data_IF_836865263445
#
_entry.id   IF_836865263445
#
_cell.length_a   1.000
_cell.length_b   1.000
_cell.length_c   1.000
_cell.angle_alpha   90.00
_cell.angle_beta   90.00
_cell.angle_gamma   90.00
#
_symmetry.space_group_name_H-M   'P 1'
#
loop_
_entity.id
_entity.type
_entity.pdbx_description
1 polymer ?
#
# COMPACT_ATOMS: atom_id res chain seq x y z
N UNK A 1 26.53 -17.96 5.11
CA UNK A 1 24.79 -17.93 5.03
C UNK A 1 24.13 -17.59 6.80
N UNK A 2 24.56 -18.14 8.19
CA UNK A 2 24.17 -18.23 9.08
C UNK A 2 23.83 -16.96 9.51
N UNK A 3 24.97 -16.28 9.50
CA UNK A 3 24.99 -14.20 9.65
C UNK A 3 24.39 -13.76 9.50
N UNK A 4 24.03 -14.06 8.35
CA UNK A 4 22.46 -13.04 7.49
C UNK A 4 20.83 -13.60 7.77
N UNK A 5 21.10 -14.72 8.01
CA UNK A 5 19.72 -15.50 8.32
C UNK A 5 19.47 -15.14 10.07
N UNK A 6 20.06 -14.90 10.92
CA UNK A 6 20.60 -14.55 12.09
C UNK A 6 20.45 -12.62 12.39
N UNK A 7 20.47 -12.07 11.09
CA UNK A 7 20.49 -10.97 11.28
C UNK A 7 19.46 -10.26 10.92
N UNK A 8 18.34 -11.33 9.75
CA UNK A 8 17.35 -11.20 9.55
C UNK A 8 15.95 -11.36 10.66
N UNK A 9 16.02 -12.45 11.36
CA UNK A 9 15.37 -12.83 12.31
C UNK A 9 15.55 -11.71 14.12
N UNK A 10 16.77 -11.70 14.24
CA UNK A 10 16.75 -10.40 14.64
C UNK A 10 16.26 -9.20 14.48
N UNK A 11 15.92 -8.51 13.48
CA UNK A 11 15.27 -7.14 12.94
C UNK A 11 14.12 -7.73 13.07
N UNK A 12 13.30 -8.85 13.07
CA UNK A 12 12.31 -9.08 12.72
C UNK A 12 11.62 -8.77 14.09
N UNK A 13 12.31 -9.88 14.86
CA UNK A 13 12.00 -9.64 16.27
C UNK A 13 12.15 -8.35 16.94
N UNK A 14 12.68 -7.31 16.58
CA UNK A 14 13.09 -5.95 17.29
C UNK A 14 11.24 -5.14 16.47
N UNK A 15 11.63 -5.55 15.42
CA UNK A 15 10.13 -4.68 14.87
C UNK A 15 9.42 -5.20 15.51
N UNK A 16 8.86 -6.87 15.38
CA UNK A 16 7.51 -6.85 16.65
C UNK A 16 7.54 -6.59 17.75
N UNK A 17 8.84 -6.32 18.77
CA UNK A 17 8.88 -5.95 19.96
C UNK A 17 8.21 -4.00 19.72
N UNK A 18 9.45 -3.00 19.12
CA UNK A 18 8.78 -1.94 18.74
C UNK A 18 7.48 -1.63 18.56
N UNK A 19 6.88 -2.54 17.68
CA UNK A 19 5.13 -2.11 16.81
C UNK A 19 4.27 -3.06 18.18
N UNK A 20 4.93 -3.79 19.34
CA UNK A 20 3.57 -3.82 20.63
C UNK A 20 4.25 -2.87 21.13
N UNK A 21 5.57 -2.42 21.58
CA UNK A 21 5.16 -1.19 22.23
C UNK A 21 4.73 -0.20 21.58
N UNK A 22 4.58 0.07 21.15
CA UNK A 22 3.79 1.48 20.15
C UNK A 22 2.34 1.32 20.21
N UNK A 23 2.01 0.42 20.17
CA UNK A 23 0.55 -0.03 19.99
C UNK A 23 0.17 -0.07 21.72
N UNK A 24 0.76 -0.66 21.92
CA UNK A 24 0.08 -0.56 23.83
C UNK A 24 0.54 0.94 23.90
N UNK A 25 1.62 1.86 23.90
CA UNK A 25 1.77 3.46 23.92
C UNK A 25 0.54 4.13 23.98
N UNK A 26 0.00 3.58 22.17
CA UNK A 26 -1.11 4.17 21.38
C UNK A 26 -2.12 4.05 22.06
N UNK A 27 -2.77 2.49 22.64
CA UNK A 27 -3.65 2.36 23.38
C UNK A 27 -3.99 2.93 24.46
N UNK A 28 -2.96 3.70 24.91
CA UNK A 28 -2.71 4.54 26.40
C UNK A 28 -3.44 5.91 26.02
N UNK A 29 -2.40 6.27 24.37
CA UNK A 29 -2.74 7.80 23.89
C UNK A 29 -4.50 7.68 23.65
N UNK A 30 -5.13 7.12 23.21
CA UNK A 30 -6.28 6.77 22.70
C UNK A 30 -7.28 6.06 23.54
N UNK A 31 -7.38 5.25 24.81
CA UNK A 31 -8.06 5.19 25.57
C UNK A 31 -9.43 5.16 25.19
N UNK A 32 -9.98 6.78 25.30
CA UNK A 32 -11.30 6.93 25.10
C UNK A 32 -11.81 6.96 23.70
N UNK A 33 -10.94 6.59 22.68
CA UNK A 33 -11.29 6.50 21.33
C UNK A 33 -11.84 5.39 21.53
N UNK A 34 -13.42 5.16 20.50
CA UNK A 34 -13.45 3.83 19.89
C UNK A 34 -12.85 3.33 18.89
N UNK A 35 -12.74 1.51 18.92
CA UNK A 35 -12.14 0.80 17.89
C UNK A 35 -10.37 0.91 18.50
N UNK A 36 -9.80 1.89 19.35
CA UNK A 36 -8.75 1.77 19.75
C UNK A 36 -8.12 1.40 21.31
N UNK A 37 -8.94 0.57 21.55
CA UNK A 37 -8.77 0.30 23.26
C UNK A 37 -8.90 -1.45 23.07
N UNK A 38 -7.45 -1.68 23.65
CA UNK A 38 -7.46 -3.21 23.95
C UNK A 38 -7.01 -3.66 25.59
N UNK A 39 -7.92 -4.07 25.93
CA UNK A 39 -7.98 -4.82 27.64
C UNK A 39 -6.54 -5.49 27.59
N UNK A 40 -6.55 -6.14 26.08
CA UNK A 40 -5.41 -7.64 26.62
C UNK A 40 -3.91 -7.42 25.74
N UNK A 41 -3.49 -6.42 25.89
CA UNK A 41 -2.08 -6.48 25.27
C UNK A 41 -1.05 -6.45 26.50
N UNK A 42 0.08 -7.57 26.29
CA UNK A 42 0.92 -8.26 27.21
C UNK A 42 1.96 -8.81 26.13
N UNK A 43 3.39 -7.93 26.59
CA UNK A 43 4.49 -8.86 26.29
C UNK A 43 4.61 -9.95 26.40
N UNK A 44 3.71 -10.54 27.38
CA UNK A 44 4.17 -12.39 27.12
C UNK A 44 2.77 -13.02 26.13
N UNK A 45 1.81 -12.31 25.63
CA UNK A 45 1.44 -12.54 23.95
C UNK A 45 2.26 -12.69 23.60
N UNK A 46 3.27 -11.80 23.02
CA UNK A 46 4.03 -11.59 21.80
C UNK A 46 5.28 -12.39 22.17
N UNK A 47 5.53 -13.06 23.05
CA UNK A 47 6.99 -14.14 23.52
C UNK A 47 5.83 -15.07 23.36
N UNK A 48 4.73 -15.40 23.13
CA UNK A 48 4.03 -17.05 22.72
C UNK A 48 3.99 -16.84 21.37
N UNK A 49 3.62 -15.95 20.46
CA UNK A 49 3.88 -15.71 19.31
C UNK A 49 4.69 -15.64 18.17
N UNK A 50 5.60 -15.02 19.26
CA UNK A 50 7.05 -14.98 18.69
C UNK A 50 7.40 -15.82 17.32
N UNK A 51 8.05 -17.43 18.45
CA UNK A 51 8.49 -18.67 17.02
C UNK A 51 7.63 -18.36 16.16
N UNK A 52 5.93 -18.80 16.22
CA UNK A 52 5.23 -18.51 14.89
C UNK A 52 6.01 -17.59 13.60
N UNK A 53 6.11 -15.76 14.43
CA UNK A 53 6.20 -15.16 13.31
C UNK A 53 7.75 -15.15 12.72
N UNK A 54 8.61 -15.31 13.58
CA UNK A 54 10.17 -16.01 13.12
C UNK A 54 10.26 -17.39 12.70
N UNK A 55 9.62 -17.99 12.56
CA UNK A 55 9.35 -19.32 11.82
C UNK A 55 9.04 -19.08 10.07
N UNK A 56 7.64 -17.72 10.27
CA UNK A 56 7.69 -17.69 8.95
C UNK A 56 8.34 -16.55 8.51
N UNK A 57 9.22 -15.81 8.84
CA UNK A 57 10.12 -14.76 8.58
C UNK A 57 11.46 -15.61 8.23
N UNK A 58 11.91 -16.63 8.44
CA UNK A 58 12.80 -17.60 8.20
C UNK A 58 12.26 -17.50 6.62
N UNK A 59 11.49 -18.10 6.24
CA UNK A 59 11.16 -18.39 4.92
C UNK A 59 11.08 -17.10 3.83
N UNK A 60 11.03 -15.68 4.54
CA UNK A 60 11.10 -14.40 3.60
C UNK A 60 12.53 -14.23 3.01
N UNK A 61 12.78 -13.49 1.96
CA UNK A 61 13.77 -13.13 1.25
C UNK A 61 13.33 -11.86 1.76
N UNK A 62 14.61 -11.51 2.50
CA UNK A 62 14.82 -9.66 2.69
C UNK A 62 15.51 -8.86 1.98
N UNK A 63 16.09 -9.64 0.48
CA UNK A 63 16.94 -8.71 -0.58
C UNK A 63 15.35 -8.06 -1.35
N UNK A 64 15.35 -7.25 -1.24
CA UNK A 64 14.41 -6.61 -2.57
C UNK A 64 14.60 -6.30 -3.56
N UNK A 65 14.65 -6.93 -4.26
CA UNK A 65 15.44 -6.89 -6.12
C UNK A 65 14.47 -6.12 -6.80
N UNK A 66 13.06 -6.15 -6.70
CA UNK A 66 11.99 -5.85 -7.50
C UNK A 66 10.98 -4.98 -6.08
N UNK A 67 9.90 -4.39 -7.50
CA UNK A 67 8.72 -3.51 -6.31
C UNK A 67 7.56 -5.01 -5.68
N UNK A 68 7.21 -5.89 -6.61
CA UNK A 68 6.91 -6.67 -5.78
C UNK A 68 7.30 -7.29 -4.75
N UNK A 69 9.16 -7.39 -4.64
CA UNK A 69 9.50 -8.17 -3.55
C UNK A 69 9.21 -6.86 -2.32
N UNK A 70 8.88 -5.53 -2.52
CA UNK A 70 8.84 -4.60 -1.34
C UNK A 70 7.40 -4.75 -1.29
N UNK A 71 6.48 -4.63 -2.20
CA UNK A 71 5.11 -4.91 -1.89
C UNK A 71 4.24 -6.15 -0.86
N UNK A 72 5.53 -7.05 -1.55
CA UNK A 72 5.25 -8.44 -0.18
C UNK A 72 5.71 -8.23 0.94
N UNK A 73 6.56 -7.83 1.11
CA UNK A 73 7.23 -7.30 2.69
C UNK A 73 6.72 -6.47 3.38
N UNK A 74 6.21 -5.32 2.64
CA UNK A 74 5.16 -4.31 2.93
C UNK A 74 4.00 -5.16 3.43
N UNK A 75 3.35 -5.59 2.93
CA UNK A 75 2.07 -6.15 3.30
C UNK A 75 2.38 -7.30 4.39
N UNK A 76 3.36 -8.35 4.47
CA UNK A 76 3.56 -8.59 5.68
C UNK A 76 4.04 -8.07 6.97
N UNK A 77 4.98 -7.16 6.86
CA UNK A 77 5.49 -6.58 8.07
C UNK A 77 4.16 -5.05 8.60
N UNK A 78 3.53 -4.65 7.87
CA UNK A 78 2.18 -3.90 8.25
C UNK A 78 1.12 -4.04 8.77
N UNK A 79 0.61 -5.21 8.01
CA UNK A 79 -0.71 -6.01 7.80
C UNK A 79 -0.51 -7.31 8.41
N UNK A 80 0.57 -8.63 7.83
CA UNK A 80 -0.11 -9.85 8.36
C UNK A 80 0.84 -10.28 9.66
N UNK A 81 1.71 -9.72 9.90
CA UNK A 81 2.53 -9.94 11.33
C UNK A 81 1.57 -9.50 12.22
N UNK A 82 1.82 -8.08 12.08
CA UNK A 82 0.80 -7.71 13.41
C UNK A 82 -0.41 -8.64 13.64
N UNK A 83 -0.95 -8.46 12.38
CA UNK A 83 -2.29 -9.10 12.63
C UNK A 83 -2.77 -10.96 13.29
N UNK A 84 -1.46 -11.35 12.94
CA UNK A 84 -1.14 -12.53 13.71
C UNK A 84 -1.31 -12.49 15.24
N UNK A 85 0.09 -11.54 15.66
CA UNK A 85 -0.60 -11.00 17.21
C UNK A 85 -1.54 -10.48 17.81
N UNK A 86 -2.25 -9.70 16.78
CA UNK A 86 -3.65 -9.30 17.08
C UNK A 86 -4.84 -10.53 17.40
N UNK A 87 -4.53 -11.39 16.62
CA UNK A 87 -5.63 -12.69 16.23
C UNK A 87 -5.46 -13.67 17.82
N UNK A 88 -3.87 -13.57 18.66
CA UNK A 88 -4.00 -14.47 19.57
C UNK A 88 -4.62 -14.16 20.45
N UNK A 89 -5.81 -13.52 21.30
CA UNK A 89 -6.80 -13.95 22.24
C UNK A 89 -7.70 -15.04 21.41
N UNK A 90 -7.89 -15.65 20.01
CA UNK A 90 -7.96 -16.44 19.99
C UNK A 90 -6.68 -17.75 18.82
N UNK A 91 -6.38 -18.20 19.69
CA UNK A 91 -5.29 -19.31 18.89
C UNK A 91 -5.41 -19.87 17.44
N UNK A 92 -6.80 -20.14 17.17
CA UNK A 92 -7.06 -20.97 16.01
C UNK A 92 -7.07 -19.50 14.87
N UNK A 93 -7.45 -18.61 15.35
CA UNK A 93 -7.36 -17.39 14.08
C UNK A 93 -6.00 -17.27 14.01
N UNK A 94 -5.28 -16.81 15.25
CA UNK A 94 -3.60 -16.72 14.90
C UNK A 94 -2.91 -17.58 13.70
N UNK A 95 -3.45 -19.02 14.26
CA UNK A 95 -2.90 -20.08 13.26
C UNK A 95 -3.28 -19.99 11.70
N UNK A 96 -4.39 -19.70 11.47
CA UNK A 96 -4.94 -19.48 10.77
C UNK A 96 -4.40 -18.54 9.54
N UNK A 97 -4.72 -17.40 10.02
CA UNK A 97 -3.77 -16.08 9.34
C UNK A 97 -2.02 -16.41 9.32
N UNK A 98 -1.00 -17.22 10.10
CA UNK A 98 -0.12 -17.57 10.01
C UNK A 98 0.09 -18.84 8.65
N UNK A 99 -0.89 -19.59 8.85
CA UNK A 99 -0.97 -20.28 7.40
C UNK A 99 -1.22 -19.57 5.89
N UNK A 100 -2.31 -18.53 6.12
CA UNK A 100 -2.57 -17.87 5.13
C UNK A 100 -1.31 -17.23 4.82
N UNK A 101 -0.63 -16.75 5.65
CA UNK A 101 0.40 -15.97 5.44
C UNK A 101 2.09 -16.64 4.68
N UNK A 102 2.07 -18.07 5.03
CA UNK A 102 3.41 -18.80 4.63
C UNK A 102 2.70 -19.39 3.72
N UNK A 103 1.71 -19.42 3.26
CA UNK A 103 0.75 -19.50 1.92
C UNK A 103 1.19 -18.64 1.02
N UNK A 104 1.13 -17.77 1.72
CA UNK A 104 1.49 -16.59 0.24
C UNK A 104 2.83 -16.64 -0.08
N UNK A 105 4.09 -16.57 1.09
CA UNK A 105 5.21 -16.88 0.75
C UNK A 105 5.87 -18.27 0.10
N UNK A 106 4.91 -19.02 0.59
CA UNK A 106 5.89 -20.06 -0.43
C UNK A 106 4.71 -20.34 -2.11
N UNK A 107 3.96 -19.87 -2.44
CA UNK A 107 3.37 -19.40 -3.71
C UNK A 107 3.88 -18.24 -4.23
N UNK A 108 4.60 -17.31 -3.62
CA UNK A 108 5.42 -16.36 -4.24
C UNK A 108 6.75 -16.89 -4.43
N UNK A 109 7.21 -17.40 -3.83
CA UNK A 109 8.66 -18.05 -4.10
C UNK A 109 8.74 -19.28 -5.35
N UNK A 110 7.38 -19.72 -5.31
CA UNK A 110 7.18 -20.96 -6.69
C UNK A 110 6.83 -20.32 -7.46
N UNK A 111 6.38 -19.61 -7.90
CA UNK A 111 6.04 -18.67 -9.18
C UNK A 111 6.99 -17.63 -9.10
N UNK A 112 7.71 -17.70 -8.14
CA UNK A 112 9.06 -16.80 -8.65
C UNK A 112 9.71 -16.59 -10.01
N UNK A 113 10.11 -18.03 -10.18
CA UNK A 113 10.67 -18.43 -11.78
C UNK A 113 9.46 -18.20 -12.81
N UNK A 114 8.43 -18.12 -12.47
CA UNK A 114 7.15 -18.75 -13.56
C UNK A 114 7.44 -17.23 -14.74
N UNK A 115 7.70 -16.77 -15.91
CA UNK A 115 7.90 -15.62 -16.41
C UNK A 115 6.31 -15.87 -16.95
N UNK A 116 5.78 -15.05 -16.99
CA UNK A 116 4.17 -14.47 -17.52
C UNK A 116 4.72 -14.07 -18.77
N UNK A 117 5.59 -13.35 -19.01
CA UNK A 117 6.01 -12.02 -20.33
C UNK A 117 7.41 -12.95 -20.36
N UNK A 118 7.21 -13.28 -21.70
CA UNK A 118 8.23 -13.53 -22.86
C UNK A 118 9.71 -13.12 -22.51
N UNK A 119 10.62 -12.99 -22.43
CA UNK A 119 11.48 -12.20 -22.23
C UNK A 119 11.50 -10.74 -23.50
N UNK A 120 10.78 -9.74 -23.07
CA UNK A 120 11.08 -8.74 -23.90
C UNK A 120 11.62 -7.89 -23.93
N UNK A 121 12.99 -7.77 -25.29
CA UNK A 121 14.34 -6.90 -25.21
C UNK A 121 13.09 -5.35 -25.19
N UNK A 122 13.71 -4.52 -24.13
CA UNK A 122 12.64 -3.41 -24.47
C UNK A 122 13.81 -1.79 -25.05
N UNK A 123 13.50 -2.32 -26.37
CA UNK A 123 13.97 -1.27 -27.52
C UNK A 123 14.25 0.28 -26.64
N UNK A 124 14.88 1.08 -26.73
CA UNK A 124 15.66 2.42 -25.67
C UNK A 124 14.14 3.13 -26.39
N UNK A 125 13.88 3.97 -25.12
CA UNK A 125 12.94 4.82 -25.09
C UNK A 125 12.82 6.00 -26.07
N UNK A 126 12.11 5.96 -27.08
CA UNK A 126 12.50 6.55 -28.92
C UNK A 126 11.77 7.97 -28.45
N UNK A 127 12.56 8.96 -28.83
CA UNK A 127 12.07 10.46 -28.96
C UNK A 127 10.42 10.48 -29.15
N UNK A 128 9.81 9.67 -29.69
CA UNK A 128 8.32 9.54 -30.40
C UNK A 128 7.05 9.32 -29.15
N UNK A 129 7.63 8.77 -27.90
CA UNK A 129 6.94 8.03 -27.18
C UNK A 129 6.40 9.24 -25.74
N UNK A 130 7.36 10.45 -25.58
CA UNK A 130 6.20 11.61 -24.94
C UNK A 130 5.56 12.00 -25.04
N UNK A 131 4.75 12.12 -26.49
CA UNK A 131 3.46 12.78 -26.82
C UNK A 131 2.61 12.10 -26.42
N UNK A 132 3.00 10.57 -26.73
CA UNK A 132 1.46 9.84 -26.40
C UNK A 132 1.12 9.99 -24.75
N UNK A 133 2.65 9.85 -23.90
CA UNK A 133 2.12 10.38 -22.35
C UNK A 133 1.73 11.51 -22.50
N UNK A 134 2.29 12.69 -22.69
CA UNK A 134 1.39 13.94 -22.70
C UNK A 134 0.31 13.98 -22.96
N UNK A 135 -0.21 13.41 -24.51
CA UNK A 135 -1.75 13.12 -24.58
C UNK A 135 -2.60 12.32 -23.73
N UNK A 136 -2.27 11.24 -23.11
CA UNK A 136 -3.24 10.41 -21.69
C UNK A 136 -2.67 11.34 -20.79
N UNK A 137 -2.35 12.47 -19.98
CA UNK A 137 -2.09 13.16 -19.00
C UNK A 137 -3.14 14.26 -19.51
N UNK A 138 -2.73 14.82 -20.88
CA UNK A 138 -3.66 16.10 -21.20
C UNK A 138 -5.21 15.71 -21.12
N UNK A 139 -5.44 14.00 -21.45
CA UNK A 139 -6.80 13.51 -21.82
C UNK A 139 -7.32 13.95 -20.19
N UNK A 140 -6.76 12.85 -19.53
CA UNK A 140 -7.29 13.51 -18.09
C UNK A 140 -6.90 14.51 -17.22
N UNK A 141 -6.46 15.55 -17.36
CA UNK A 141 -6.36 16.80 -17.33
C UNK A 141 -7.98 17.60 -17.68
N UNK A 142 -8.29 17.00 -18.69
CA UNK A 142 -9.62 17.65 -19.75
C UNK A 142 -10.55 16.75 -18.48
N UNK A 143 -10.42 15.86 -18.35
CA UNK A 143 -11.56 15.07 -17.88
C UNK A 143 -11.52 15.33 -15.93
N UNK A 144 -10.98 15.26 -15.59
CA UNK A 144 -10.72 16.20 -14.41
C UNK A 144 -11.55 17.48 -14.63
N UNK A 145 -11.00 18.11 -15.11
CA UNK A 145 -11.34 19.51 -15.06
C UNK A 145 -12.91 19.52 -15.65
N UNK A 146 -13.55 18.48 -16.37
CA UNK A 146 -15.01 18.45 -16.72
C UNK A 146 -15.79 17.83 -15.12
N UNK A 147 -14.94 17.01 -14.66
CA UNK A 147 -15.74 15.71 -13.59
C UNK A 147 -15.92 16.87 -12.17
N UNK A 148 -14.87 17.20 -12.27
CA UNK A 148 -14.18 18.12 -11.01
C UNK A 148 -14.39 19.40 -10.48
N UNK A 149 -13.61 20.32 -11.86
CA UNK A 149 -13.73 21.60 -12.07
C UNK A 149 -12.55 22.00 -11.47
N UNK A 150 -11.57 23.24 -11.33
CA UNK A 150 -10.46 23.82 -10.90
C UNK A 150 -11.28 24.86 -9.47
N UNK A 151 -10.39 24.31 -8.38
CA UNK A 151 -10.45 25.21 -7.48
C UNK A 151 -9.23 26.13 -6.82
N UNK A 152 -9.16 27.47 -6.73
CA UNK A 152 -8.81 28.16 -6.54
C UNK A 152 -8.09 28.05 -4.68
N UNK A 153 -9.05 28.26 -4.05
CA UNK A 153 -8.78 28.13 -2.78
C UNK A 153 -9.88 26.82 -2.11
N UNK A 154 -9.19 26.64 -0.91
CA UNK A 154 -10.28 26.27 0.03
C UNK A 154 -10.92 27.44 0.95
N UNK A 155 -12.54 27.12 1.02
CA UNK A 155 -13.20 27.97 1.70
C UNK A 155 -12.81 27.43 3.72
N UNK A 156 -12.28 28.31 3.91
CA UNK A 156 -11.28 28.40 5.34
C UNK A 156 -12.52 28.34 6.29
N UNK A 157 -13.55 28.43 6.14
CA UNK A 157 -15.16 28.62 7.07
C UNK A 157 -15.41 27.48 7.41
N UNK A 158 -15.17 26.26 6.09
CA UNK A 158 -15.24 24.88 6.77
C UNK A 158 -14.06 24.64 7.58
N UNK A 159 -14.23 23.30 8.32
CA UNK A 159 -13.83 22.14 8.76
C UNK A 159 -13.35 21.09 7.47
N UNK A 160 -12.01 21.23 7.68
CA UNK A 160 -11.89 19.35 7.01
C UNK A 160 -12.49 18.57 7.00
N UNK A 161 -13.25 18.58 7.79
CA UNK A 161 -14.64 17.42 7.69
C UNK A 161 -15.76 17.40 7.10
N UNK A 162 -16.55 19.15 7.02
CA UNK A 162 -17.36 19.38 5.87
C UNK A 162 -16.96 19.64 4.92
N UNK A 163 -15.84 20.01 4.47
CA UNK A 163 -15.65 19.59 3.41
C UNK A 163 -15.44 18.16 2.72
N UNK A 164 -15.17 17.30 3.56
CA UNK A 164 -15.36 15.94 2.76
C UNK A 164 -16.68 15.13 2.96
N UNK A 165 -17.25 15.84 3.82
CA UNK A 165 -19.56 15.40 3.70
C UNK A 165 -19.64 16.40 2.53
N UNK A 166 -19.77 17.28 2.48
CA UNK A 166 -20.07 18.34 1.07
C UNK A 166 -19.72 17.24 -0.02
N UNK A 167 -17.91 17.24 -0.26
CA UNK A 167 -17.37 16.22 -1.52
C UNK A 167 -17.97 15.15 -1.67
N UNK A 168 -18.32 14.46 -0.06
CA UNK A 168 -19.41 13.22 -0.54
C UNK A 168 -20.44 13.46 -1.26
N UNK A 169 -21.29 14.53 -0.92
CA UNK A 169 -22.74 14.29 -1.38
C UNK A 169 -22.77 15.43 -2.57
N UNK A 170 -21.71 16.16 -3.24
CA UNK A 170 -21.86 17.16 -4.09
C UNK A 170 -21.41 16.29 -5.59
N UNK A 171 -20.25 15.04 -5.35
CA UNK A 171 -20.19 14.66 -6.59
C UNK A 171 -20.32 13.14 -6.86
N UNK A 172 -20.64 12.93 -8.27
CA UNK A 172 -21.43 11.14 -8.53
C UNK A 172 -19.97 10.38 -8.08
N UNK A 173 -19.98 9.26 -8.14
CA UNK A 173 -19.16 8.16 -8.28
C UNK A 173 -18.01 8.51 -9.26
N UNK A 174 -18.47 9.00 -10.45
CA UNK A 174 -17.12 8.91 -12.01
C UNK A 174 -16.69 10.14 -11.11
N UNK A 175 -16.96 11.42 -10.62
CA UNK A 175 -16.10 12.41 -10.11
C UNK A 175 -15.09 11.76 -9.26
N UNK A 176 -15.53 11.01 -7.85
CA UNK A 176 -14.81 10.93 -6.77
C UNK A 176 -13.79 9.76 -7.45
N UNK A 177 -14.29 8.80 -8.78
CA UNK A 177 -12.97 7.93 -9.42
C UNK A 177 -12.32 8.38 -10.02
N UNK A 178 -12.66 9.43 -10.49
CA UNK A 178 -11.39 10.81 -11.45
C UNK A 178 -10.71 11.12 -10.75
N UNK A 179 -11.09 11.89 -9.32
CA UNK A 179 -9.97 12.46 -8.44
C UNK A 179 -8.88 11.03 -7.81
N UNK A 180 -9.48 10.15 -7.36
CA UNK A 180 -8.54 9.26 -7.27
C UNK A 180 -7.93 8.31 -8.05
N UNK A 181 -8.33 8.75 -9.17
CA UNK A 181 -7.36 7.65 -10.77
C UNK A 181 -5.73 9.26 -10.20
N UNK A 182 -6.48 10.28 -10.59
CA UNK A 182 -5.49 11.36 -10.82
C UNK A 182 -4.37 11.18 -9.54
N UNK A 183 -4.57 11.20 -8.34
CA UNK A 183 -3.55 11.09 -7.07
C UNK A 183 -2.88 9.67 -7.23
N UNK A 184 -4.27 8.26 -7.86
CA UNK A 184 -3.07 7.10 -7.27
C UNK A 184 -2.13 6.86 -8.93
N UNK A 185 -2.61 6.82 -9.70
CA UNK A 185 -2.01 6.82 -11.19
C UNK A 185 -1.24 8.23 -11.95
N UNK A 186 -2.13 8.90 -11.87
CA UNK A 186 -1.88 10.31 -12.94
C UNK A 186 -0.50 10.81 -12.25
N UNK A 187 -0.37 11.18 -10.82
CA UNK A 187 0.80 11.67 -10.22
C UNK A 187 1.57 10.94 -10.47
N UNK A 188 2.17 9.50 -9.86
CA UNK A 188 2.97 8.82 -10.17
C UNK A 188 3.34 8.89 -11.74
N UNK A 189 2.93 8.38 -12.68
CA UNK A 189 3.01 9.16 -14.20
C UNK A 189 3.94 10.17 -13.95
N UNK A 190 3.39 11.16 -14.01
CA UNK A 190 3.62 12.69 -14.20
C UNK A 190 5.41 12.66 -13.59
N UNK A 191 5.47 11.86 -12.35
CA UNK A 191 6.49 11.98 -11.37
C UNK A 191 7.77 10.99 -12.05
N UNK A 192 6.69 9.67 -12.97
CA UNK A 192 7.64 8.92 -13.48
C UNK A 192 8.35 9.43 -15.05
N UNK A 193 7.60 10.35 -15.92
CA UNK A 193 7.57 10.81 -17.01
C UNK A 193 9.17 12.15 -16.49
N UNK A 194 9.19 13.04 -15.52
CA UNK A 194 9.90 13.88 -14.91
C UNK A 194 11.20 13.65 -15.13
N UNK A 195 11.31 11.96 -14.33
CA UNK A 195 13.09 11.95 -14.61
C UNK A 195 13.14 11.10 -15.72
N UNK A 196 12.25 10.42 -16.82
CA UNK A 196 12.49 9.63 -17.44
C UNK A 196 12.27 10.50 -19.13
N UNK A 197 11.80 12.10 -19.17
CA UNK A 197 11.85 12.30 -20.48
C UNK A 197 12.97 13.42 -20.88
N UNK A 198 13.72 13.56 -21.78
CA UNK A 198 15.57 14.24 -22.13
C UNK A 198 14.84 15.62 -21.95
N UNK A 199 13.29 15.80 -22.62
CA UNK A 199 13.18 17.16 -23.12
C UNK A 199 13.58 18.00 -21.69
N UNK A 200 13.87 19.25 -21.32
CA UNK A 200 13.40 19.95 -20.17
C UNK A 200 12.07 20.64 -19.97
N UNK A 201 11.44 21.04 -20.96
CA UNK A 201 10.07 21.64 -21.43
C UNK A 201 9.08 20.66 -20.57
N UNK A 202 9.11 19.33 -21.46
CA UNK A 202 8.31 18.48 -21.07
C UNK A 202 8.43 17.42 -19.36
N UNK A 203 9.74 17.68 -19.05
CA UNK A 203 10.28 17.64 -17.59
C UNK A 203 9.45 18.64 -16.73
N UNK A 204 9.46 20.03 -17.07
CA UNK A 204 8.92 21.22 -16.29
C UNK A 204 7.27 20.84 -16.09
N UNK A 205 6.55 20.55 -17.11
CA UNK A 205 5.29 20.97 -17.79
C UNK A 205 4.88 19.23 -16.71
N UNK A 206 5.24 18.14 -16.83
CA UNK A 206 4.82 17.30 -16.05
C UNK A 206 4.55 17.13 -14.80
N UNK A 207 5.83 18.06 -14.32
CA UNK A 207 5.98 18.32 -12.77
C UNK A 207 5.01 18.88 -12.17
N UNK A 208 5.25 20.58 -13.07
CA UNK A 208 3.72 21.07 -12.87
C UNK A 208 2.34 20.54 -12.60
N UNK A 209 1.84 19.76 -14.23
CA UNK A 209 0.92 19.29 -14.15
C UNK A 209 1.06 18.13 -12.68
N UNK A 210 1.91 17.49 -12.37
CA UNK A 210 1.35 16.34 -11.16
C UNK A 210 1.11 17.70 -9.61
N UNK A 211 2.35 18.55 -9.80
CA UNK A 211 2.02 19.40 -8.27
C UNK A 211 0.38 20.22 -8.64
N UNK A 212 -0.57 20.41 -9.67
CA UNK A 212 -1.59 20.79 -9.94
C UNK A 212 -2.45 19.70 -9.83
N UNK A 213 -2.15 18.56 -9.79
CA UNK A 213 -2.99 17.26 -9.31
C UNK A 213 -3.05 17.48 -8.06
N UNK A 214 -2.03 17.54 -7.53
CA UNK A 214 -1.74 17.59 -6.09
C UNK A 214 -2.62 18.09 -5.30
N UNK A 215 -2.84 19.64 -5.69
CA UNK A 215 -3.29 20.56 -5.47
C UNK A 215 -4.83 20.31 -5.26
N UNK A 216 -4.86 20.19 -6.08
CA UNK A 216 -6.63 20.37 -6.76
C UNK A 216 -7.09 19.32 -6.23
N UNK A 217 -6.97 17.96 -6.02
CA UNK A 217 -7.18 16.61 -5.16
C UNK A 217 -7.22 17.20 -3.67
N UNK A 218 -6.55 18.25 -3.19
CA UNK A 218 -6.33 18.37 -1.39
C UNK A 218 -7.30 19.69 -1.50
N UNK A 219 -7.71 20.57 -1.92
CA UNK A 219 -8.74 21.83 -2.39
C UNK A 219 -10.11 21.18 -2.52
N UNK A 220 -10.36 19.78 -3.47
CA UNK A 220 -11.91 19.33 -3.61
C UNK A 220 -12.01 18.34 -2.84
N UNK A 221 -11.22 17.85 -2.11
CA UNK A 221 -11.91 16.48 -1.25
C UNK A 221 -10.87 16.41 0.49
N UNK A 222 -10.05 17.49 0.42
CA UNK A 222 -9.23 17.62 1.89
C UNK A 222 -8.65 16.12 2.33
N UNK A 223 -7.94 15.42 1.36
CA UNK A 223 -7.44 14.12 1.28
C UNK A 223 -5.68 14.81 1.63
N UNK A 224 -5.40 14.51 2.61
CA UNK A 224 -3.89 14.93 3.17
C UNK A 224 -3.04 13.93 3.00
N UNK A 225 -3.15 13.17 2.37
CA UNK A 225 -1.94 12.21 1.91
C UNK A 225 -2.09 12.14 0.60
N UNK A 226 -2.82 13.31 0.15
CA UNK A 226 -2.16 13.78 -2.19
C UNK A 226 -1.01 14.83 -1.60
N UNK A 227 -1.20 15.52 -0.43
CA UNK A 227 0.16 16.33 -0.60
C UNK A 227 1.46 15.77 -0.27
N UNK A 228 1.00 14.56 0.19
CA UNK A 228 2.93 14.25 0.27
C UNK A 228 3.26 12.59 -0.39
N UNK A 229 2.08 12.32 -1.64
CA UNK A 229 2.45 11.68 -2.39
C UNK A 229 4.10 11.94 -3.72
N UNK A 230 3.59 13.66 -3.92
CA UNK A 230 5.18 13.71 -4.75
C UNK A 230 6.33 13.82 -4.22
N UNK A 231 6.62 14.32 -2.77
CA UNK A 231 7.36 14.01 -1.79
C UNK A 231 8.14 12.55 -1.60
N UNK A 232 7.32 11.83 -1.42
CA UNK A 232 6.87 10.88 -1.11
C UNK A 232 8.01 9.60 -2.57
N UNK A 233 7.43 10.08 -3.52
CA UNK A 233 7.67 9.16 -4.87
C UNK A 233 9.27 9.80 -5.33
N UNK A 234 9.50 10.98 -4.87
CA UNK A 234 10.39 11.41 -5.27
C UNK A 234 11.71 10.76 -4.06
N UNK A 235 11.62 11.26 -3.54
CA UNK A 235 12.42 10.74 -1.93
C UNK A 235 12.77 9.07 -2.07
N UNK A 236 11.79 8.36 -2.55
CA UNK A 236 11.89 7.08 -2.66
C UNK A 236 12.35 6.72 -4.26
N UNK A 237 12.39 7.88 -5.47
CA UNK A 237 13.36 7.37 -6.46
C UNK A 237 15.12 7.87 -6.42
N UNK A 238 15.36 8.90 -5.08
CA UNK A 238 16.40 8.92 -4.89
C UNK A 238 17.12 8.42 -3.89
N UNK A 239 16.43 7.71 -3.00
CA UNK A 239 16.84 6.06 -1.74
C UNK A 239 17.27 5.02 -2.94
N UNK A 240 17.00 4.76 -4.03
CA UNK A 240 16.76 3.61 -5.20
C UNK A 240 17.52 3.65 -6.42
N UNK A 241 18.06 5.28 -6.89
CA UNK A 241 18.29 5.74 -7.80
C UNK A 241 19.44 4.43 -8.25
N UNK A 242 20.29 4.45 -7.39
CA UNK A 242 21.46 3.58 -7.62
C UNK A 242 21.79 2.12 -6.99
N UNK A 243 20.39 1.76 -6.68
CA UNK A 243 20.76 0.48 -6.00
C UNK A 243 19.86 -0.50 -6.91
N UNK A 244 20.47 -1.40 -6.95
CA UNK A 244 20.18 -2.73 -7.49
C UNK A 244 19.44 -3.94 -6.84
N UNK A 245 19.64 -3.65 -5.49
CA UNK A 245 19.12 -4.46 -4.26
C UNK A 245 18.99 -3.55 -3.49
N UNK A 246 18.32 -4.15 -2.43
CA UNK A 246 17.90 -2.91 -0.66
C UNK A 246 18.01 -4.06 0.03
N UNK A 247 18.63 -4.31 1.08
CA UNK A 247 18.42 -5.11 2.50
C UNK A 247 17.50 -4.57 3.47
N UNK A 248 15.79 -5.32 3.15
CA UNK A 248 15.03 -4.97 4.51
C UNK A 248 15.12 -5.17 5.59
N UNK A 249 15.65 -6.04 6.21
CA UNK A 249 16.49 -5.86 7.30
C UNK A 249 16.93 -5.05 8.52
N UNK A 250 17.74 -4.32 7.22
CA UNK A 250 18.79 -3.15 7.74
C UNK A 250 17.29 -1.80 7.48
N UNK A 251 16.50 -1.76 7.04
CA UNK A 251 15.51 -0.78 7.28
C UNK A 251 14.52 -1.04 8.59
N UNK A 252 14.15 -2.48 8.92
CA UNK A 252 13.62 -2.88 9.72
C UNK A 252 14.13 -2.10 10.65
N UNK A 253 15.73 -3.31 11.09
CA UNK A 253 16.02 -2.57 12.00
C UNK A 253 16.23 -0.94 12.52
N UNK A 254 16.47 -0.38 11.93
CA UNK A 254 16.30 1.37 11.70
C UNK A 254 14.84 1.63 12.21
N UNK A 255 13.85 0.92 11.71
CA UNK A 255 12.77 2.01 11.46
C UNK A 255 12.21 1.53 13.10
N UNK A 256 12.54 0.18 13.47
CA UNK A 256 12.37 -0.27 14.94
C UNK A 256 13.26 0.71 15.80
N UNK A 257 14.46 1.09 15.85
CA UNK A 257 15.08 2.06 16.93
C UNK A 257 14.20 2.95 17.06
N UNK A 258 14.15 3.61 15.26
CA UNK A 258 13.34 5.10 15.31
C UNK A 258 12.18 5.06 16.28
N UNK A 259 11.23 4.32 15.87
CA UNK A 259 9.76 3.37 16.82
C UNK A 259 10.05 3.68 18.29
N UNK A 260 10.88 2.97 18.74
CA UNK A 260 11.43 3.01 20.05
C UNK A 260 12.25 4.32 20.70
N UNK A 261 12.91 5.27 20.03
CA UNK A 261 13.27 6.38 20.61
C UNK A 261 12.37 7.17 20.55
N UNK A 262 11.02 7.38 19.48
CA UNK A 262 10.01 8.49 19.25
C UNK A 262 8.90 7.97 20.37
N UNK A 263 8.59 6.76 20.55
CA UNK A 263 8.33 6.37 22.01
C UNK A 263 8.49 7.33 23.11
N UNK A 264 10.13 6.91 23.34
CA UNK A 264 10.68 7.78 24.62
C UNK A 264 11.25 9.22 24.81
N UNK A 265 11.19 9.96 23.29
CA UNK A 265 11.41 11.10 23.74
C UNK A 265 9.77 11.69 24.01
N UNK A 266 8.62 11.25 23.96
CA UNK A 266 7.12 12.12 24.26
C UNK A 266 7.40 13.55 23.83
N UNK A 267 7.29 13.45 22.44
CA UNK A 267 7.75 15.05 21.45
C UNK A 267 5.59 15.41 22.15
N UNK A 268 5.42 16.26 23.55
CA UNK A 268 4.05 16.95 24.20
C UNK A 268 3.94 18.28 23.27
N UNK A 269 4.47 18.14 22.11
CA UNK A 269 4.24 19.20 21.22
C UNK A 269 3.28 18.71 19.59
N UNK A 270 2.73 19.43 19.00
CA UNK A 270 1.85 19.22 17.94
C UNK A 270 3.22 18.59 17.17
N UNK A 271 3.96 18.40 16.89
CA UNK A 271 4.95 17.35 16.00
C UNK A 271 4.27 15.61 16.39
N UNK A 272 4.68 15.51 18.11
CA UNK A 272 4.49 14.13 18.29
C UNK A 272 2.86 14.14 18.25
N UNK A 273 2.02 14.76 18.35
CA UNK A 273 0.74 14.36 17.79
C UNK A 273 0.62 14.20 16.12
N UNK A 274 1.37 14.97 15.48
CA UNK A 274 1.38 14.43 13.80
C UNK A 274 1.85 13.19 13.43
N UNK A 275 2.89 13.15 14.03
CA UNK A 275 3.58 11.74 14.35
C UNK A 275 2.87 10.66 14.53
N UNK A 276 2.09 10.76 16.03
CA UNK A 276 1.06 9.31 16.41
C UNK A 276 0.01 9.10 15.28
N UNK A 277 -0.94 10.51 15.12
CA UNK A 277 -2.12 10.26 14.81
C UNK A 277 -1.17 9.74 12.93
N UNK A 278 -0.57 10.05 12.45
CA UNK A 278 0.29 9.49 10.79
C UNK A 278 0.73 8.19 11.33
N UNK A 279 1.55 7.15 12.38
CA UNK A 279 2.11 6.45 12.30
C UNK A 279 1.07 5.40 13.07
N UNK A 280 -0.57 5.99 13.76
CA UNK A 280 -1.65 4.92 14.18
C UNK A 280 -1.96 4.81 12.59
N UNK A 281 -1.97 5.76 11.79
CA UNK A 281 -2.44 5.37 10.45
C UNK A 281 -2.38 4.00 9.67
N UNK A 282 -0.89 4.43 9.53
CA UNK A 282 0.31 3.73 8.78
C UNK A 282 0.60 2.34 9.06
N UNK A 283 0.22 2.13 10.66
CA UNK A 283 1.31 0.96 10.95
C UNK A 283 -0.17 -0.33 11.82
N UNK A 284 -0.62 0.78 13.03
CA UNK A 284 -1.71 0.29 13.69
C UNK A 284 -2.86 -0.34 13.48
N UNK A 285 -3.69 1.06 12.27
CA UNK A 285 -5.32 0.95 11.84
C UNK A 285 -5.51 -0.37 10.67
N UNK A 286 -4.22 -0.52 10.21
CA UNK A 286 -4.47 -1.52 8.85
C UNK A 286 -4.67 -2.59 9.40
N UNK A 287 -3.37 -3.45 10.37
CA UNK A 287 -4.05 -4.73 11.19
C UNK A 287 -5.17 -4.67 12.11
N UNK A 288 -5.63 -3.79 13.08
CA UNK A 288 -6.97 -3.44 13.43
C UNK A 288 -8.37 -3.99 12.79
N UNK A 289 -8.17 -2.93 11.80
CA UNK A 289 -9.51 -3.11 10.98
C UNK A 289 -9.06 -4.78 10.50
N UNK A 290 -8.48 -5.16 9.94
CA UNK A 290 -8.24 -6.62 9.47
C UNK A 290 -8.63 -7.55 10.39
N UNK A 291 -8.26 -7.05 12.16
CA UNK A 291 -8.84 -8.25 13.19
C UNK A 291 -10.18 -7.71 13.50
N UNK A 292 -10.40 -7.01 13.27
CA UNK A 292 -12.10 -6.59 13.64
C UNK A 292 -12.62 -7.85 12.61
N UNK A 293 -12.57 -7.26 11.05
CA UNK A 293 -13.14 -8.07 10.04
C UNK A 293 -13.27 -9.56 10.03
N UNK A 294 -11.85 -9.87 10.65
CA UNK A 294 -11.87 -11.72 11.11
C UNK A 294 -12.62 -11.81 12.37
N UNK A 295 -13.13 -11.25 13.60
CA UNK A 295 -14.19 -11.43 14.81
C UNK A 295 -15.58 -10.99 14.42
N UNK A 296 -15.32 -9.99 13.82
CA UNK A 296 -17.56 -9.91 13.42
C UNK A 296 -17.65 -10.71 12.49
N UNK A 297 -16.91 -11.45 11.49
CA UNK A 297 -17.13 -12.31 10.49
C UNK A 297 -17.34 -13.49 11.14
N UNK A 298 -16.82 -14.18 11.92
CA UNK A 298 -16.71 -15.39 12.75
C UNK A 298 -17.71 -15.42 13.78
N UNK A 299 -18.45 -14.41 14.16
CA UNK A 299 -19.00 -13.81 15.55
C UNK A 299 -20.46 -14.06 14.90
N UNK A 300 -20.54 -13.29 13.65
CA UNK A 300 -21.85 -12.95 13.40
C UNK A 300 -22.59 -14.07 11.64
N UNK A 301 -21.81 -15.03 11.65
CA UNK A 301 -21.61 -15.28 10.13
C UNK A 301 -20.84 -16.89 9.89
N UNK A 302 -19.83 -17.05 10.76
CA UNK A 302 -19.09 -18.53 11.04
C UNK A 302 -17.90 -18.04 10.41
N UNK A 303 -17.44 -19.34 9.83
CA UNK A 303 -16.26 -19.71 9.43
C UNK A 303 -16.29 -19.67 8.11
N UNK A 304 -17.58 -20.11 7.40
CA UNK A 304 -18.22 -20.18 6.10
C UNK A 304 -19.46 -19.42 5.91
N UNK A 305 -18.52 -18.59 4.94
CA UNK A 305 -19.92 -16.70 4.85
C UNK A 305 -19.93 -16.47 3.32
N UNK A 306 -20.35 -17.23 2.44
CA UNK A 306 -20.46 -17.12 1.06
C UNK A 306 -21.24 -16.66 0.93
N UNK A 307 -21.16 -15.29 -0.26
CA UNK A 307 -21.65 -14.09 -0.73
C UNK A 307 -22.63 -12.94 -0.03
N UNK A 308 -22.62 -13.13 1.46
CA UNK A 308 -23.33 -12.21 1.72
C UNK A 308 -22.71 -10.90 2.41
N UNK A 309 -21.86 -10.23 2.03
CA UNK A 309 -21.58 -8.91 2.75
C UNK A 309 -21.14 -7.60 1.31
N UNK A 310 -21.76 -7.01 0.71
CA UNK A 310 -22.00 -5.61 0.70
C UNK A 310 -21.64 -4.72 2.36
N UNK A 311 -20.84 -3.88 1.89
CA UNK A 311 -20.53 -2.84 3.42
C UNK A 311 -20.05 -3.33 4.36
N UNK A 312 -19.29 -4.25 4.36
CA UNK A 312 -18.62 -5.23 5.27
C UNK A 312 -17.79 -3.71 6.01
N UNK A 313 -16.78 -3.06 5.50
CA UNK A 313 -16.34 -2.01 6.01
C UNK A 313 -17.13 -0.95 6.95
N UNK A 314 -18.21 -0.24 6.85
CA UNK A 314 -19.16 0.12 7.06
C UNK A 314 -19.81 -0.14 8.14
N UNK A 315 -20.07 -1.73 8.52
CA UNK A 315 -20.57 -2.53 9.47
C UNK A 315 -19.32 -2.59 10.97
N UNK A 316 -18.22 -2.67 10.27
CA UNK A 316 -17.13 -2.73 11.44
C UNK A 316 -16.58 -1.53 11.86
N UNK A 317 -16.78 -0.20 11.04
CA UNK A 317 -17.13 1.00 11.08
C UNK A 317 -17.99 1.19 12.88
N UNK A 318 -19.18 1.13 12.31
CA UNK A 318 -20.36 1.11 13.28
C UNK A 318 -19.90 0.20 14.61
N UNK A 319 -19.60 -0.84 14.57
CA UNK A 319 -19.73 -2.06 15.49
C UNK A 319 -18.23 -1.42 16.64
N UNK A 320 -17.12 -1.31 16.00
CA UNK A 320 -16.28 -0.90 16.77
C UNK A 320 -15.35 0.64 16.92
N UNK A 321 -15.83 1.39 15.72
CA UNK A 321 -15.09 2.98 15.52
C UNK A 321 -16.45 3.72 16.08
N UNK A 322 -17.91 3.14 16.32
CA UNK A 322 -19.03 4.40 16.52
C UNK A 322 -18.81 5.32 15.53
N UNK A 323 -18.60 4.86 13.83
CA UNK A 323 -18.93 6.10 13.37
C UNK A 323 -19.59 5.49 11.99
N UNK A 324 -20.22 6.32 11.12
CA UNK A 324 -20.30 5.90 9.82
C UNK A 324 -19.73 6.33 8.77
N UNK A 325 -18.46 5.50 9.16
CA UNK A 325 -17.24 5.07 8.20
C UNK A 325 -17.15 4.58 7.59
N UNK A 326 -15.86 4.16 6.90
CA UNK A 326 -15.43 2.81 6.13
C UNK A 326 -13.86 2.60 6.79
N UNK A 327 -14.41 0.83 7.53
CA UNK A 327 -13.05 0.61 7.91
C UNK A 327 -12.66 -0.61 6.95
N UNK A 328 -11.42 -0.41 6.33
CA UNK A 328 -11.35 -1.04 5.26
C UNK A 328 -10.21 -2.37 5.61
N UNK A 329 -10.90 -3.24 5.31
CA UNK A 329 -9.81 -4.71 5.76
C UNK A 329 -8.37 -5.53 5.34
N UNK A 330 -8.25 -4.30 4.38
CA UNK A 330 -6.96 -4.85 3.78
C UNK A 330 -7.12 -6.37 2.94
N UNK A 331 -6.24 -6.55 2.88
CA UNK A 331 -5.73 -8.13 1.89
C UNK A 331 -6.64 -9.76 2.09
N UNK A 332 -5.77 -9.75 3.57
CA UNK A 332 -6.35 -11.04 3.70
C UNK A 332 -7.86 -11.43 4.28
N UNK A 333 -8.19 -10.15 5.16
CA UNK A 333 -9.79 -10.05 5.79
C UNK A 333 -10.54 -9.76 4.54
N UNK A 334 -10.75 -8.99 3.81
CA UNK A 334 -11.34 -8.50 2.81
C UNK A 334 -11.54 -9.89 2.17
N UNK A 335 -10.80 -10.92 1.52
CA UNK A 335 -11.35 -12.25 1.23
C UNK A 335 -11.91 -12.89 2.33
N UNK A 336 -11.75 -13.03 3.22
CA UNK A 336 -12.40 -13.79 4.47
C UNK A 336 -13.45 -13.18 4.64
N UNK A 337 -13.90 -12.08 4.96
CA UNK A 337 -15.19 -11.45 5.32
C UNK A 337 -16.59 -11.75 3.83
N UNK A 338 -15.68 -11.81 2.68
CA UNK A 338 -16.51 -12.21 1.63
C UNK A 338 -16.65 -13.32 1.19
N UNK A 339 -15.97 -14.43 1.60
CA UNK A 339 -15.91 -15.75 0.79
C UNK A 339 -15.32 -16.80 2.24
N UNK A 340 -15.77 -16.65 3.37
CA UNK A 340 -15.11 -17.27 4.34
C UNK A 340 -13.37 -18.08 4.42
N UNK A 341 -13.76 -19.27 4.98
CA UNK A 341 -12.39 -20.12 4.87
C UNK A 341 -11.89 -20.30 3.24
N UNK A 342 -12.82 -19.98 2.32
CA UNK A 342 -12.41 -20.71 1.07
C UNK A 342 -11.31 -19.07 0.73
N UNK A 343 -11.89 -18.05 0.85
CA UNK A 343 -11.07 -16.70 0.81
C UNK A 343 -9.55 -16.50 1.19
N UNK A 344 -9.43 -17.34 2.68
CA UNK A 344 -8.01 -17.89 3.09
C UNK A 344 -7.11 -18.41 2.10
N UNK A 345 -7.77 -19.47 1.32
CA UNK A 345 -6.77 -20.30 0.21
C UNK A 345 -6.80 -19.55 -1.43
N UNK A 346 -7.99 -19.54 -1.74
CA UNK A 346 -7.91 -18.01 -3.10
C UNK A 346 -7.53 -17.19 -3.29
N UNK A 347 -7.29 -16.30 -1.99
CA UNK A 347 -6.32 -15.08 -2.28
C UNK A 347 -5.21 -14.98 -1.85
N UNK A 348 -4.07 -15.82 -1.21
CA UNK A 348 -2.89 -16.45 -1.45
C UNK A 348 -2.60 -16.54 -2.74
N UNK A 349 -3.33 -17.40 -3.84
CA UNK A 349 -3.23 -17.64 -5.12
C UNK A 349 -3.33 -16.61 -6.03
N UNK A 350 -4.48 -15.24 -5.78
CA UNK A 350 -4.66 -14.31 -6.60
C UNK A 350 -3.68 -13.31 -6.51
N UNK A 351 -3.04 -13.25 -5.02
CA UNK A 351 -1.89 -12.15 -4.96
C UNK A 351 -0.49 -12.45 -5.27
N UNK A 352 -0.42 -13.86 -5.05
CA UNK A 352 1.05 -14.46 -5.50
C UNK A 352 0.86 -14.02 -7.29
N UNK A 353 -0.15 -14.48 -8.05
CA UNK A 353 0.22 -14.47 -9.30
C UNK A 353 0.00 -12.63 -9.66
N UNK A 354 -0.42 -12.14 -8.83
CA UNK A 354 -0.35 -10.30 -9.09
C UNK A 354 1.16 -9.69 -9.39
N UNK A 355 1.45 -10.32 -7.53
CA UNK A 355 3.14 -10.18 -7.90
C UNK A 355 3.93 -10.89 -9.30
N UNK A 356 3.80 -11.99 -9.55
CA UNK A 356 4.08 -12.59 -10.83
C UNK A 356 4.04 -11.50 -11.57
N UNK A 357 3.09 -11.22 -12.05
CA UNK A 357 2.43 -10.60 -12.90
C UNK A 357 3.68 -8.98 -13.18
N UNK A 358 3.19 -8.82 -12.02
CA UNK A 358 3.87 -7.28 -11.95
C UNK A 358 6.04 -7.34 -11.75
N UNK A 359 6.58 -8.32 -11.34
CA UNK A 359 7.95 -8.86 -11.76
C UNK A 359 7.73 -8.69 -13.60
N UNK A 360 6.83 -9.50 -13.58
CA UNK A 360 7.27 -10.12 -15.22
C UNK A 360 7.31 -8.73 -16.27
N UNK A 361 6.60 -7.52 -15.71
CA UNK A 361 5.93 -6.36 -16.15
C UNK A 361 7.53 -5.29 -16.00
N UNK A 362 7.94 -5.17 -14.59
CA UNK A 362 8.90 -4.31 -14.42
C UNK A 362 10.41 -4.41 -14.43
N UNK A 363 10.52 -5.69 -14.95
CA UNK A 363 11.97 -6.35 -14.75
C UNK A 363 12.75 -5.72 -15.92
N UNK A 364 12.42 -4.67 -16.23
CA UNK A 364 13.39 -4.21 -17.50
C UNK A 364 13.29 -2.88 -16.82
N UNK A 365 12.73 -2.07 -15.76
CA UNK A 365 12.64 -0.84 -15.32
C UNK A 365 13.90 -1.41 -14.01
N UNK A 366 14.52 0.09 -13.24
CA UNK A 366 15.36 0.13 -12.49
C UNK A 366 14.58 0.05 -11.53
N UNK A 367 14.88 -0.18 -10.48
CA UNK A 367 14.06 -0.37 -8.66
C UNK A 367 13.64 1.03 -8.85
N UNK A 368 14.49 1.94 -8.99
CA UNK A 368 13.79 3.50 -8.31
C UNK A 368 12.44 4.22 -9.05
N UNK A 369 12.66 3.54 -10.39
CA UNK A 369 11.36 3.43 -11.17
C UNK A 369 10.38 3.09 -11.60
N UNK A 370 10.67 1.46 -10.43
CA UNK A 370 9.62 0.49 -9.89
C UNK A 370 8.66 1.26 -9.18
N UNK A 371 9.49 1.99 -7.66
CA UNK A 371 9.59 3.29 -6.78
C UNK A 371 7.95 4.02 -7.36
N UNK A 372 8.69 4.78 -8.23
CA UNK A 372 8.15 5.82 -8.87
C UNK A 372 6.57 5.33 -9.08
N UNK A 373 6.40 4.33 -9.74
CA UNK A 373 5.15 4.00 -10.49
C UNK A 373 4.52 3.19 -9.32
N UNK A 374 4.65 2.14 -8.36
CA UNK A 374 3.96 1.35 -7.66
C UNK A 374 4.34 1.52 -6.57
N UNK A 375 5.17 2.12 -5.76
CA UNK A 375 5.80 2.10 -4.49
C UNK A 375 4.45 2.42 -3.53
N UNK A 376 3.66 3.79 -3.81
CA UNK A 376 2.69 4.25 -3.15
C UNK A 376 1.46 3.31 -3.13
N UNK A 377 1.74 2.14 -3.75
CA UNK A 377 0.14 1.01 -3.34
C UNK A 377 1.03 0.01 -2.52
N UNK A 378 2.08 0.43 -1.88
CA UNK A 378 2.05 -0.70 -0.41
C UNK A 378 1.21 -0.37 0.94
N UNK A 379 1.31 1.17 0.65
CA UNK A 379 0.46 2.18 1.40
C UNK A 379 -1.26 1.69 1.29
N UNK A 380 -1.79 1.64 -0.37
CA UNK A 380 -2.99 1.64 -0.34
C UNK A 380 -3.52 -0.17 -0.73
N UNK A 381 -2.13 -1.09 -0.47
CA UNK A 381 -2.84 -2.55 -0.36
C UNK A 381 -2.74 -2.73 0.89
N UNK A 382 -2.09 -2.16 2.04
CA UNK A 382 -2.33 -2.51 3.30
C UNK A 382 -3.42 -1.75 3.85
N UNK A 383 -3.93 -0.96 3.53
CA UNK A 383 -5.22 0.09 3.75
C UNK A 383 -6.54 -0.29 3.11
N UNK A 384 -6.30 -1.33 2.16
CA UNK A 384 -7.65 -0.96 1.61
C UNK A 384 -7.59 -2.81 0.58
N UNK A 385 -9.17 -3.01 0.56
CA UNK A 385 -8.52 -4.34 -0.23
C UNK A 385 -8.54 -4.28 -1.46
N UNK A 386 -7.32 -5.48 -2.08
CA UNK A 386 -7.15 -5.90 -3.47
C UNK A 386 -8.21 -5.61 -4.24
N UNK A 387 -9.12 -5.70 -4.37
CA UNK A 387 -9.73 -5.87 -5.64
C UNK A 387 -10.53 -3.72 -5.84
N UNK A 388 -10.55 -3.18 -4.64
CA UNK A 388 -10.46 -1.80 -4.74
C UNK A 388 -9.36 -1.20 -5.34
N UNK A 389 -8.16 -1.79 -4.93
CA UNK A 389 -6.81 -1.06 -5.24
C UNK A 389 -6.70 -1.64 -6.63
N UNK A 390 -6.74 -2.63 -7.29
CA UNK A 390 -7.05 -2.80 -8.67
C UNK A 390 -7.72 -1.82 -9.32
N UNK A 391 -8.88 -1.45 -9.22
CA UNK A 391 -9.78 -0.94 -9.67
C UNK A 391 -10.19 0.35 -10.00
N UNK A 392 -10.39 0.93 -8.68
CA UNK A 392 -10.68 2.31 -7.73
C UNK A 392 -9.25 3.05 -7.72
N UNK A 393 -8.28 2.52 -7.11
CA UNK A 393 -7.11 3.14 -6.77
C UNK A 393 -6.16 3.17 -7.86
N UNK A 394 -6.84 2.47 -9.59
CA UNK A 394 -5.97 2.29 -10.47
C UNK A 394 -4.67 1.71 -10.70
N UNK A 395 -4.63 0.63 -9.40
CA UNK A 395 -3.37 0.17 -9.93
C UNK A 395 -3.44 -0.99 -10.92
N UNK A 396 -4.63 -1.22 -11.56
CA UNK A 396 -4.37 -2.17 -13.05
C UNK A 396 -4.76 -1.02 -13.96
N UNK A 397 -4.90 0.20 -14.05
CA UNK A 397 -4.28 1.07 -14.83
C UNK A 397 -3.13 1.58 -14.92
N UNK A 398 -2.41 1.72 -14.21
CA UNK A 398 -0.61 1.76 -13.87
C UNK A 398 -0.06 0.11 -14.52
N UNK A 399 -0.44 -0.79 -14.26
CA UNK A 399 -0.31 -2.17 -15.03
C UNK A 399 -0.40 -2.48 -15.95
N UNK A 400 -1.69 -1.82 -16.72
CA UNK A 400 -1.96 -1.82 -18.18
C UNK A 400 -0.97 -1.02 -19.00
N UNK A 401 -0.92 0.53 -18.80
CA UNK A 401 -0.04 1.46 -18.77
C UNK A 401 1.31 0.85 -18.94
N UNK A 402 2.42 0.48 -18.13
CA UNK A 402 3.37 -0.39 -18.14
C UNK A 402 3.28 -1.37 -19.09
N UNK A 403 2.35 -2.66 -19.12
CA UNK A 403 2.18 -3.67 -20.04
C UNK A 403 2.21 -2.97 -21.55
N UNK A 404 1.34 -1.59 -21.73
CA UNK A 404 1.68 -1.62 -23.28
C UNK A 404 2.81 0.05 -23.46
N UNK A 405 3.45 0.13 -22.36
CA UNK A 405 4.64 0.49 -22.55
C UNK A 405 5.95 -0.33 -23.25
N UNK A 406 5.69 -1.36 -22.72
CA UNK A 406 6.84 -2.49 -22.72
C UNK A 406 6.46 -3.22 -24.18
N UNK A 407 5.14 -3.50 -25.05
CA UNK A 407 4.66 -4.37 -26.14
C UNK A 407 4.94 -3.61 -26.87
N UNK A 408 5.19 -2.01 -27.16
CA UNK A 408 5.22 -1.36 -28.24
C UNK A 408 7.28 -1.19 -28.47
N UNK A 409 7.93 -1.76 -27.91
CA UNK A 409 9.19 -2.01 -28.19
C UNK A 409 10.00 -3.08 -28.57
N UNK A 410 9.25 -4.10 -29.22
CA UNK A 410 9.78 -5.18 -30.21
C UNK A 410 9.88 -5.27 -31.69
N UNK A 411 8.50 -4.41 -32.42
CA UNK A 411 8.49 -4.59 -33.77
C UNK A 411 9.04 -3.27 -34.69
N UNK A 412 10.65 -2.93 -33.89
CA UNK A 412 11.52 -2.06 -34.65
C UNK A 412 12.80 -2.75 -34.89
N UNK A 413 13.35 -3.91 -33.83
CA UNK A 413 14.92 -4.70 -33.81
C UNK A 413 14.90 -5.26 -35.35
N UNK A 414 14.36 -5.49 -36.48
CA UNK A 414 14.24 -6.18 -37.79
C UNK A 414 14.58 -4.78 -38.99
N UNK A 415 14.67 -4.17 -38.13
CA UNK A 415 14.72 -3.19 -39.73
C UNK A 415 15.65 -1.28 -39.69
N UNK A 416 16.88 -1.99 -38.64
CA UNK A 416 17.99 -0.91 -38.69
C UNK A 416 19.56 -1.85 -38.72
N UNK A 417 19.55 -2.80 -39.77
CA UNK A 417 20.38 -3.43 -40.72
C UNK A 417 20.34 -3.32 -42.00
N UNK A 418 20.06 -2.36 -42.87
CA UNK A 418 19.83 -2.46 -44.01
C UNK A 418 19.75 -0.60 -44.15
#
# INVERSE_FOLDING_TARGET
MMKKTCAKLFSTALYMFSWVTYLMYISDVFYGIPGYYFENLSYYRVILIMPLILAISFFLDHEVKDISDLILLGSIYIVLFPLIYLSFPDLILSIIVAIGTLFIIILDRLLKSVSFTKRRKVLSFVKYKHWKFFLLIMMFVILFWKFIGFKLSLNYEFSLYEIRSEFKKSFSGLSVYVLILSEYFIIPLCIYSFFKVNRTIFKILFLVIGFLFTIQVFLNSAIKSSLFIIPFLILGYLFFKKRKSFNFSNFLFISSLLLILFIHINMGNIIGYLVNHSLRRFIISPPVNAYYHFLYTIEYYGWINIGNRKDMGNLISRAYYCTDGNAPSGLLADAFSRFGTLGLLIFPYVFSIFLTVLRGLTKNLELSEQFVLFGYYIYVLSNTSFLTSQITYGLLWMILTVYFLNKKFIVNSRYSND
#
